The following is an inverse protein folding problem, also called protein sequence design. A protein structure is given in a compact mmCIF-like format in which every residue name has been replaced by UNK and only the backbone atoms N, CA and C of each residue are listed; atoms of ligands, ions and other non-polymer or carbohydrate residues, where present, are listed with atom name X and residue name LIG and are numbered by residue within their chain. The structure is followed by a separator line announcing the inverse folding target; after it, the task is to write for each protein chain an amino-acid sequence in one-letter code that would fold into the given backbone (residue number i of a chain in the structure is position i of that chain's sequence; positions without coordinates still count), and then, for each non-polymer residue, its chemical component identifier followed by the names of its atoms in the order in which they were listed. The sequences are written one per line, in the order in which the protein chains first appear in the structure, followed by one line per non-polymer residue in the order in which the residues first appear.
data_IF_732070423232
#
_entry.id   IF_732070423232
#
_cell.length_a   1.000
_cell.length_b   1.000
_cell.length_c   1.000
_cell.angle_alpha   90.00
_cell.angle_beta   90.00
_cell.angle_gamma   90.00
#
_symmetry.space_group_name_H-M   'P 1'
#
loop_
_entity.id
_entity.type
_entity.pdbx_description
1 polymer ?
#
# COMPACT_ATOMS: atom_id res chain seq x y z
N UNK A 1 17.31 -8.67 33.04
CA UNK A 1 15.81 -7.80 32.87
C UNK A 1 15.58 -7.01 31.76
N UNK A 2 16.37 -6.18 32.10
CA UNK A 2 16.73 -4.89 31.19
C UNK A 2 17.18 -5.48 29.22
N UNK A 3 17.58 -6.22 29.43
CA UNK A 3 18.22 -6.72 28.00
C UNK A 3 17.15 -6.66 26.86
N UNK A 4 15.81 -7.76 27.59
CA UNK A 4 14.45 -8.39 26.80
C UNK A 4 13.62 -7.20 26.88
N UNK A 5 14.00 -5.87 27.41
CA UNK A 5 13.21 -4.81 26.97
C UNK A 5 13.56 -3.76 25.85
N UNK A 6 14.99 -4.32 26.00
CA UNK A 6 16.11 -3.34 24.80
C UNK A 6 15.35 -3.91 23.58
N UNK A 7 15.61 -5.16 23.35
CA UNK A 7 15.28 -6.02 22.04
C UNK A 7 13.86 -5.98 21.71
N UNK A 8 12.79 -6.23 22.80
CA UNK A 8 11.58 -6.04 22.25
C UNK A 8 11.02 -4.59 21.82
N UNK A 9 11.82 -3.12 22.46
CA UNK A 9 11.70 -1.87 21.61
C UNK A 9 12.13 -1.71 20.36
N UNK A 10 13.40 -2.23 20.40
CA UNK A 10 14.02 -2.67 19.01
C UNK A 10 13.10 -3.30 18.22
N UNK A 11 12.85 -4.45 18.10
CA UNK A 11 12.05 -5.29 17.23
C UNK A 11 10.60 -4.36 17.03
N UNK A 12 10.07 -3.83 17.99
CA UNK A 12 8.70 -2.43 17.56
C UNK A 12 9.55 -1.97 16.25
N UNK A 13 10.79 -1.16 16.79
CA UNK A 13 11.12 -0.01 16.00
C UNK A 13 11.13 -0.37 14.51
N UNK A 14 12.02 -1.43 14.71
CA UNK A 14 12.68 -2.23 13.35
C UNK A 14 11.33 -2.95 12.13
N UNK A 15 10.01 -3.09 13.56
CA UNK A 15 8.81 -3.89 12.34
C UNK A 15 7.95 -2.85 12.37
N UNK A 16 7.86 -1.57 12.40
CA UNK A 16 7.22 0.09 12.58
C UNK A 16 8.12 0.38 10.82
N UNK A 17 9.83 0.48 11.14
CA UNK A 17 10.29 1.09 10.34
C UNK A 17 10.20 -0.05 8.90
N UNK A 18 9.82 -1.39 8.56
CA UNK A 18 9.69 -1.98 7.77
C UNK A 18 8.24 -1.89 7.60
N UNK A 19 7.34 -1.84 7.94
CA UNK A 19 5.76 -1.35 7.76
C UNK A 19 5.63 0.20 7.04
N UNK A 20 6.45 0.70 7.16
CA UNK A 20 6.59 2.72 6.76
C UNK A 20 7.20 1.77 5.04
N UNK A 21 8.59 1.19 4.84
CA UNK A 21 8.94 0.46 3.25
C UNK A 21 8.22 0.24 3.12
N UNK A 22 6.97 -0.74 3.38
CA UNK A 22 6.25 -2.15 2.86
C UNK A 22 5.40 -0.88 2.45
N UNK A 23 4.66 0.21 3.24
CA UNK A 23 3.43 0.91 2.35
C UNK A 23 4.13 1.74 1.39
N UNK A 24 5.25 2.60 1.74
CA UNK A 24 6.12 3.16 0.06
C UNK A 24 5.99 2.43 -0.89
N UNK A 25 6.27 1.11 -0.77
CA UNK A 25 6.25 -0.07 -2.32
C UNK A 25 5.46 -0.20 -2.64
N UNK A 26 4.57 -0.12 -1.33
CA UNK A 26 2.95 -0.61 -2.42
C UNK A 26 2.16 0.94 -3.30
N UNK A 27 2.69 1.97 -2.52
CA UNK A 27 2.06 3.10 -3.27
C UNK A 27 3.09 3.66 -4.56
N UNK A 28 4.01 3.20 -4.12
CA UNK A 28 4.88 3.15 -5.76
C UNK A 28 4.20 1.65 -6.90
N UNK A 29 4.39 0.63 -6.50
CA UNK A 29 4.02 -0.21 -7.10
C UNK A 29 2.46 0.08 -7.75
N UNK A 30 1.31 0.81 -6.87
CA UNK A 30 -0.18 0.81 -7.40
C UNK A 30 -0.06 1.71 -8.75
N UNK A 31 1.40 2.94 -8.10
CA UNK A 31 1.08 3.98 -9.63
C UNK A 31 1.91 3.60 -10.61
N UNK A 32 2.88 2.68 -10.27
CA UNK A 32 3.44 1.42 -12.25
C UNK A 32 2.26 1.73 -12.67
N UNK A 33 1.39 0.76 -12.01
CA UNK A 33 0.11 0.49 -13.24
C UNK A 33 -0.65 1.23 -13.78
N UNK A 34 -0.32 2.83 -12.94
CA UNK A 34 -1.74 3.87 -13.88
C UNK A 34 -0.12 4.73 -14.78
N UNK A 35 0.57 4.13 -15.24
CA UNK A 35 1.94 4.68 -15.68
C UNK A 35 1.56 5.03 -17.31
N UNK A 36 1.61 6.20 -18.12
CA UNK A 36 0.69 6.13 -19.52
C UNK A 36 2.31 7.05 -20.28
N UNK A 37 1.69 7.10 -21.25
CA UNK A 37 0.42 6.90 -22.02
C UNK A 37 0.36 5.16 -22.38
N UNK A 38 -0.77 4.87 -23.00
CA UNK A 38 -0.97 3.59 -23.41
C UNK A 38 -0.29 3.39 -24.77
N UNK A 39 0.35 2.24 -24.98
CA UNK A 39 0.99 1.72 -25.97
C UNK A 39 3.25 2.52 -26.56
N UNK A 40 3.43 3.54 -25.31
CA UNK A 40 4.69 3.61 -24.68
C UNK A 40 5.20 2.56 -24.15
N UNK A 41 6.56 2.23 -24.32
CA UNK A 41 7.51 1.21 -23.75
C UNK A 41 7.35 1.47 -22.13
N UNK A 42 6.46 0.95 -21.41
CA UNK A 42 7.63 0.36 -20.27
C UNK A 42 5.73 1.20 -19.50
N UNK A 43 5.08 1.52 -20.21
CA UNK A 43 3.06 1.71 -20.27
C UNK A 43 2.88 0.34 -18.90
N UNK A 44 1.99 1.07 -18.00
CA UNK A 44 1.28 0.17 -16.89
C UNK A 44 -0.05 -0.46 -17.80
N UNK A 45 -0.06 -1.89 -16.63
CA UNK A 45 -1.48 -2.55 -17.11
C UNK A 45 -2.37 -1.69 -16.80
N UNK A 46 -3.09 -0.73 -16.24
CA UNK A 46 -4.39 0.44 -16.38
C UNK A 46 -3.39 1.50 -17.08
N UNK A 47 -2.84 1.52 -17.88
CA UNK A 47 -2.24 3.26 -18.78
C UNK A 47 -3.78 3.85 -19.51
N UNK A 48 -5.10 2.78 -19.32
CA UNK A 48 -6.02 3.48 -20.18
C UNK A 48 -7.16 4.37 -19.34
N UNK A 49 -6.88 3.85 -18.12
CA UNK A 49 -7.17 4.61 -17.46
C UNK A 49 -6.72 5.92 -16.44
N UNK A 50 -5.25 5.60 -16.72
CA UNK A 50 -3.92 6.97 -16.64
C UNK A 50 -4.97 8.77 -17.16
N UNK A 51 -5.16 8.16 -18.51
CA UNK A 51 -5.95 9.41 -19.27
C UNK A 51 -6.79 10.26 -18.22
N UNK A 52 -7.79 9.25 -17.48
CA UNK A 52 -8.15 10.40 -16.11
C UNK A 52 -7.75 10.99 -14.97
N UNK A 53 -6.73 11.13 -15.20
CA UNK A 53 -5.17 12.00 -14.63
C UNK A 53 -5.17 11.21 -12.47
N UNK A 54 -4.68 12.09 -11.80
CA UNK A 54 -4.55 11.52 -10.39
C UNK A 54 -6.15 11.37 -9.82
N UNK A 55 -6.96 11.76 -10.09
CA UNK A 55 -8.18 11.37 -9.40
C UNK A 55 -8.76 10.49 -9.36
N UNK A 56 -8.88 9.21 -10.44
CA UNK A 56 -9.10 8.26 -10.98
C UNK A 56 -8.52 7.17 -10.32
N UNK A 57 -7.19 7.04 -9.72
CA UNK A 57 -5.70 6.73 -9.42
C UNK A 57 -6.66 6.99 -8.05
N UNK A 58 -6.57 7.85 -7.42
CA UNK A 58 -7.75 8.11 -5.81
C UNK A 58 -8.63 7.43 -5.45
N UNK A 59 -9.50 7.47 -6.43
CA UNK A 59 -10.90 6.95 -6.09
C UNK A 59 -10.81 5.78 -5.71
N UNK A 60 -10.16 4.69 -6.73
CA UNK A 60 -9.74 3.40 -7.05
C UNK A 60 -8.54 2.97 -5.64
N UNK A 61 -7.76 3.51 -5.44
CA UNK A 61 -6.80 3.41 -4.07
C UNK A 61 -7.76 3.74 -3.01
N UNK A 62 -8.87 4.20 -2.86
CA UNK A 62 -9.16 4.60 -1.70
C UNK A 62 -10.73 3.12 -1.27
N UNK A 63 -11.48 3.09 -2.90
CA UNK A 63 -12.02 2.08 -2.89
C UNK A 63 -11.47 0.59 -2.19
N UNK A 64 -10.50 0.29 -2.67
CA UNK A 64 -9.70 -1.10 -2.37
C UNK A 64 -9.32 -0.77 -0.93
N UNK A 65 -9.07 0.78 -0.19
CA UNK A 65 -8.41 0.84 1.06
C UNK A 65 -9.70 0.57 1.75
N UNK A 66 -10.59 0.75 1.76
CA UNK A 66 -11.59 0.83 2.78
C UNK A 66 -12.77 -0.80 2.53
N UNK A 67 -12.97 -1.26 1.31
CA UNK A 67 -12.47 -2.66 1.49
C UNK A 67 -12.13 -3.56 2.15
N UNK A 68 -9.98 -3.94 2.14
CA UNK A 68 -9.14 -4.02 2.71
C UNK A 68 -9.74 -3.99 4.23
N UNK A 69 -9.80 -2.46 4.83
CA UNK A 69 -10.32 -2.14 5.80
C UNK A 69 -11.66 -2.96 6.41
N UNK A 70 -12.78 -2.63 5.72
CA UNK A 70 -14.02 -3.64 6.25
C UNK A 70 -13.60 -5.23 6.77
N UNK A 71 -12.68 -5.57 5.45
CA UNK A 71 -12.44 -7.12 5.67
C UNK A 71 -11.80 -7.68 7.10
N UNK A 72 -10.57 -6.44 7.21
CA UNK A 72 -9.58 -6.86 8.41
C UNK A 72 -10.23 -7.01 9.34
N UNK A 73 -11.20 -5.86 9.48
CA UNK A 73 -11.81 -5.81 10.68
C UNK A 73 -12.98 -7.23 11.32
N UNK A 74 -13.46 -7.21 10.14
CA UNK A 74 -14.78 -8.48 10.42
C UNK A 74 -13.51 -10.02 10.72
N UNK A 75 -12.45 -10.07 10.22
CA UNK A 75 -11.73 -10.95 10.62
C UNK A 75 -10.92 -10.97 11.95
N UNK A 76 -10.70 -9.84 12.41
CA UNK A 76 -10.33 -9.58 13.68
C UNK A 76 -11.41 -9.86 14.72
N UNK A 77 -13.02 -9.17 14.48
CA UNK A 77 -13.98 -9.79 15.18
C UNK A 77 -14.14 -11.16 15.52
N UNK A 78 -13.50 -11.75 14.35
CA UNK A 78 -14.03 -13.43 14.79
C UNK A 78 -12.65 -14.26 15.22
N UNK A 79 -12.08 -13.43 16.16
CA UNK A 79 -10.98 -13.72 17.42
C UNK A 79 -11.43 -13.25 18.68
#
# INVERSE_FOLDING_TARGET
MVKSQVVEKLAALITAAFGLVAALAWNDAIKSLFKGPCGAEGAGALCALSAGGPWLYAIFVTILAVIATIWIGKVAEKK
#
